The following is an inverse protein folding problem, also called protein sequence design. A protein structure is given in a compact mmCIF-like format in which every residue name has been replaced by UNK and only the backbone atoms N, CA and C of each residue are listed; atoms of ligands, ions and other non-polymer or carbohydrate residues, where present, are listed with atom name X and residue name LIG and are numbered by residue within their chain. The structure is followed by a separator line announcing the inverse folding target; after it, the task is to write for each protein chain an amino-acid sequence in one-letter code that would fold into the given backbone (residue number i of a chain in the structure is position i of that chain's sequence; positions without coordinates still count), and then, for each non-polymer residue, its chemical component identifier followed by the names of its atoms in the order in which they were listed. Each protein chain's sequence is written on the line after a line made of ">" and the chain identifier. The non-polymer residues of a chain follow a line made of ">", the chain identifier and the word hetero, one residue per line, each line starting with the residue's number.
data_IF_020867523114
#
_entry.id   IF_020867523114
#
_cell.length_a   1.000
_cell.length_b   1.000
_cell.length_c   1.000
_cell.angle_alpha   90.00
_cell.angle_beta   90.00
_cell.angle_gamma   90.00
#
_symmetry.space_group_name_H-M   'P 1'
#
loop_
_entity.id
_entity.type
_entity.pdbx_description
1 polymer ?
#
# COMPACT_ATOMS: atom_id res chain seq x y z
N UNK A 1 8.45 30.18 20.55
CA UNK A 1 8.58 28.26 20.77
C UNK A 1 8.12 28.32 19.37
N UNK A 2 8.57 27.72 18.46
CA UNK A 2 8.09 27.31 17.04
C UNK A 2 7.03 26.55 17.14
N UNK A 3 5.86 27.02 16.61
CA UNK A 3 4.89 25.79 16.78
C UNK A 3 5.20 24.82 15.96
N UNK A 4 5.18 23.72 16.34
CA UNK A 4 5.27 22.77 15.13
C UNK A 4 4.31 22.66 13.45
N UNK A 5 4.70 23.31 12.39
CA UNK A 5 4.14 23.32 11.31
C UNK A 5 3.87 21.85 10.56
N UNK A 6 4.24 20.66 11.43
CA UNK A 6 3.70 19.82 11.02
C UNK A 6 2.51 18.58 11.96
N UNK A 7 0.85 19.70 11.35
CA UNK A 7 -0.15 18.88 11.51
C UNK A 7 -0.02 18.01 10.79
N UNK A 8 -0.15 16.56 11.65
CA UNK A 8 -0.50 15.01 10.86
C UNK A 8 -1.91 14.83 10.99
N UNK A 9 -2.59 14.50 9.64
CA UNK A 9 -4.12 13.96 9.43
C UNK A 9 -3.95 12.53 9.84
N UNK A 10 -4.19 12.18 10.64
CA UNK A 10 -4.37 10.29 11.26
C UNK A 10 -5.71 9.49 10.46
N UNK A 11 -6.71 10.19 10.20
CA UNK A 11 -7.70 10.11 9.26
C UNK A 11 -7.40 10.00 7.69
N UNK A 12 -6.98 10.57 7.14
CA UNK A 12 -5.97 10.33 6.45
C UNK A 12 -4.87 9.47 6.09
N UNK A 13 -4.39 9.53 6.98
CA UNK A 13 -3.30 8.20 7.12
C UNK A 13 -3.64 7.21 7.15
N UNK A 14 -4.91 6.66 7.98
CA UNK A 14 -5.59 5.31 7.81
C UNK A 14 -6.49 4.78 6.58
N UNK A 15 -7.09 5.86 6.17
CA UNK A 15 -7.61 5.83 5.31
C UNK A 15 -6.39 5.51 3.63
N UNK A 16 -5.38 5.92 4.07
CA UNK A 16 -4.33 5.82 2.87
C UNK A 16 -4.01 4.21 3.08
N UNK A 17 -3.57 3.87 4.01
CA UNK A 17 -3.29 2.56 4.69
C UNK A 17 -4.66 1.68 3.75
N UNK A 18 -5.64 1.79 3.95
CA UNK A 18 -6.77 0.99 3.45
C UNK A 18 -7.36 0.79 2.05
N UNK A 19 -7.14 2.06 1.60
CA UNK A 19 -6.70 2.25 -0.49
C UNK A 19 -5.85 1.42 -0.63
N UNK A 20 -4.31 1.74 0.10
CA UNK A 20 -3.49 0.64 -0.56
C UNK A 20 -3.53 -0.73 -0.47
N UNK A 21 -4.12 -1.32 0.45
CA UNK A 21 -4.38 -2.51 1.09
C UNK A 21 -5.50 -3.00 0.08
N UNK A 22 -6.54 -2.03 -0.35
CA UNK A 22 -7.89 -2.57 -1.53
C UNK A 22 -6.93 -2.36 -2.68
N UNK A 23 -5.89 -1.49 -3.40
CA UNK A 23 -5.41 -1.84 -4.55
C UNK A 23 -4.50 -2.98 -4.40
N UNK A 24 -3.84 -3.74 -3.50
CA UNK A 24 -2.65 -4.37 -3.44
C UNK A 24 -3.27 -5.80 -3.72
N UNK A 25 -5.02 -6.16 -3.05
CA UNK A 25 -5.89 -7.20 -3.03
C UNK A 25 -6.55 -7.23 -4.32
N UNK A 26 -6.24 -6.02 -4.98
CA UNK A 26 -7.29 -6.18 -6.77
C UNK A 26 -5.98 -6.68 -7.47
N UNK A 27 -5.11 -6.18 -7.23
CA UNK A 27 -4.13 -6.48 -7.95
C UNK A 27 -3.52 -8.34 -8.40
N UNK A 28 -3.35 -8.60 -6.65
CA UNK A 28 -3.30 -10.24 -6.47
C UNK A 28 -4.81 -10.77 -6.90
N UNK A 29 -5.74 -10.29 -7.21
CA UNK A 29 -6.99 -11.15 -7.56
C UNK A 29 -7.13 -10.99 -8.95
N UNK A 30 -6.64 -10.00 -9.97
CA UNK A 30 -6.31 -10.14 -11.05
C UNK A 30 -5.37 -11.46 -12.23
N UNK A 31 -3.98 -11.61 -11.47
CA UNK A 31 -3.71 -13.20 -11.51
C UNK A 31 -4.81 -14.10 -12.02
N UNK A 32 -6.00 -14.44 -11.08
CA UNK A 32 -6.73 -15.94 -10.81
C UNK A 32 -7.33 -15.58 -11.87
N UNK A 33 -7.64 -14.23 -12.51
CA UNK A 33 -8.44 -14.42 -13.90
C UNK A 33 -7.67 -14.57 -15.01
N UNK A 34 -6.48 -14.33 -15.27
CA UNK A 34 -5.67 -14.75 -16.56
C UNK A 34 -5.68 -16.22 -16.81
N UNK A 35 -5.72 -17.07 -16.32
CA UNK A 35 -5.53 -18.48 -16.12
C UNK A 35 -6.00 -18.99 -16.80
N UNK A 36 -7.58 -18.56 -16.28
CA UNK A 36 -8.91 -18.86 -16.86
C UNK A 36 -9.09 -18.46 -17.96
N UNK A 37 -8.34 -17.83 -18.85
CA UNK A 37 -8.98 -16.54 -20.19
C UNK A 37 -8.05 -17.35 -21.05
N UNK A 38 -6.68 -18.35 -20.72
CA UNK A 38 -6.08 -18.65 -21.91
C UNK A 38 -5.92 -19.83 -22.43
N UNK A 39 -6.98 -21.10 -22.27
CA UNK A 39 -8.10 -21.61 -23.39
C UNK A 39 -8.44 -20.83 -24.46
N UNK A 40 -9.40 -19.43 -24.24
CA UNK A 40 -10.40 -19.22 -24.95
C UNK A 40 -9.27 -17.74 -26.32
N UNK A 41 -8.09 -18.00 -26.02
CA UNK A 41 -7.33 -17.00 -27.42
C UNK A 41 -6.87 -17.78 -28.51
N UNK A 42 -7.05 -19.36 -28.61
CA UNK A 42 -7.10 -19.84 -29.86
C UNK A 42 -5.62 -19.96 -29.82
N UNK A 43 -4.93 -20.60 -31.22
CA UNK A 43 -3.60 -20.62 -31.67
C UNK A 43 -2.95 -19.83 -32.16
N UNK A 44 -1.33 -20.34 -32.55
CA UNK A 44 -0.45 -19.52 -33.71
C UNK A 44 -0.35 -18.23 -32.99
N UNK A 45 0.25 -17.55 -33.99
CA UNK A 45 0.70 -15.84 -33.79
C UNK A 45 -0.23 -15.08 -32.47
N UNK A 46 -1.62 -15.31 -32.76
CA UNK A 46 -2.31 -14.76 -31.49
C UNK A 46 -2.02 -15.19 -30.29
N UNK A 47 -2.47 -16.38 -30.45
CA UNK A 47 -1.83 -17.27 -28.72
C UNK A 47 -0.46 -16.82 -28.41
N UNK A 48 0.62 -16.61 -28.89
CA UNK A 48 1.71 -16.34 -28.83
C UNK A 48 2.13 -14.90 -28.28
N UNK A 49 1.23 -13.76 -29.01
CA UNK A 49 1.38 -12.59 -28.76
C UNK A 49 0.63 -12.05 -27.04
N UNK A 50 -0.46 -13.16 -27.00
CA UNK A 50 -1.20 -13.38 -25.91
C UNK A 50 -0.44 -13.15 -24.68
N UNK A 51 0.50 -14.68 -24.79
CA UNK A 51 1.13 -14.90 -23.88
C UNK A 51 2.46 -13.85 -23.72
N UNK A 52 3.42 -13.44 -24.38
CA UNK A 52 4.06 -12.26 -24.61
C UNK A 52 3.72 -10.94 -23.12
N UNK A 53 2.08 -10.62 -23.79
CA UNK A 53 1.68 -9.49 -23.22
C UNK A 53 1.63 -10.07 -22.17
N UNK A 54 0.45 -11.14 -21.57
CA UNK A 54 0.17 -11.73 -19.97
C UNK A 54 1.86 -12.15 -19.11
N UNK A 55 3.20 -12.60 -20.17
CA UNK A 55 4.09 -12.97 -19.09
C UNK A 55 4.14 -11.36 -18.82
N UNK A 56 4.79 -10.76 -19.16
CA UNK A 56 4.77 -9.15 -19.30
C UNK A 56 3.97 -8.26 -18.29
N UNK A 57 2.74 -8.51 -18.71
CA UNK A 57 1.82 -7.67 -17.06
C UNK A 57 1.72 -8.29 -16.37
N UNK A 58 1.98 -9.66 -16.00
CA UNK A 58 2.53 -10.53 -14.67
C UNK A 58 3.57 -10.25 -14.05
N UNK A 59 5.06 -9.28 -14.72
CA UNK A 59 6.22 -8.59 -14.08
C UNK A 59 5.75 -7.20 -13.72
N UNK A 60 5.12 -6.63 -14.64
CA UNK A 60 4.65 -5.45 -14.05
C UNK A 60 3.58 -5.26 -12.62
N UNK A 61 2.59 -5.97 -13.00
CA UNK A 61 1.61 -6.10 -11.91
C UNK A 61 2.25 -6.42 -10.82
N UNK A 62 3.62 -7.56 -10.88
CA UNK A 62 4.53 -8.14 -9.04
C UNK A 62 5.44 -7.07 -8.72
N UNK A 63 5.38 -6.03 -9.42
CA UNK A 63 6.20 -4.61 -9.13
C UNK A 63 5.29 -3.42 -8.79
N UNK A 64 4.17 -3.84 -8.77
CA UNK A 64 3.03 -2.70 -8.75
C UNK A 64 2.94 -3.42 -7.49
N UNK A 65 2.31 -4.34 -6.95
CA UNK A 65 2.46 -4.81 -5.78
C UNK A 65 3.02 -4.39 -5.13
N UNK A 66 4.60 -5.09 -4.95
CA UNK A 66 5.75 -4.62 -4.42
C UNK A 66 5.64 -3.03 -3.64
N UNK A 67 5.74 -1.76 -4.79
CA UNK A 67 5.33 -0.80 -4.46
C UNK A 67 4.60 -0.39 -3.60
N UNK A 68 3.05 -0.63 -3.95
CA UNK A 68 1.80 -0.83 -2.92
C UNK A 68 2.58 -0.88 -1.61
N UNK A 69 2.48 -2.37 -1.31
CA UNK A 69 3.09 -2.68 0.08
C UNK A 69 4.09 -1.69 0.73
N UNK A 70 5.93 -1.28 0.01
CA UNK A 70 6.19 -0.55 0.24
C UNK A 70 5.98 0.97 0.87
N UNK A 71 5.05 1.89 0.07
CA UNK A 71 4.52 2.82 -0.10
C UNK A 71 3.40 2.78 1.37
N UNK A 72 2.63 1.54 1.26
CA UNK A 72 1.85 1.42 2.71
C UNK A 72 2.65 1.01 4.10
N UNK A 73 3.52 0.46 4.23
CA UNK A 73 4.92 0.27 4.96
C UNK A 73 5.29 1.77 5.46
N UNK A 74 5.43 2.84 4.57
CA UNK A 74 5.84 4.12 4.39
C UNK A 74 5.00 4.65 5.47
N UNK A 75 3.33 4.77 5.32
CA UNK A 75 2.12 5.40 5.89
C UNK A 75 2.04 5.03 6.77
N UNK A 76 2.17 3.77 7.84
CA UNK A 76 2.31 3.00 8.08
C UNK A 76 3.33 3.38 9.25
N UNK A 77 4.56 3.33 8.89
CA UNK A 77 5.52 3.82 9.82
C UNK A 77 5.61 5.56 10.79
N UNK A 78 4.71 6.26 9.37
CA UNK A 78 5.14 7.55 9.49
C UNK A 78 3.76 7.54 10.77
N UNK A 79 2.77 6.93 10.62
CA UNK A 79 1.74 6.92 11.73
C UNK A 79 1.96 6.65 12.77
N UNK A 80 3.14 5.37 12.81
CA UNK A 80 3.35 4.89 14.32
C UNK A 80 4.48 6.23 15.31
N UNK A 81 5.27 6.30 14.19
CA UNK A 81 6.17 7.70 14.72
C UNK A 81 5.48 8.15 15.24
N UNK A 82 4.55 9.22 14.62
CA UNK A 82 3.66 10.10 15.22
C UNK A 82 3.06 10.05 16.38
N UNK A 83 2.20 8.92 16.71
CA UNK A 83 1.63 8.10 17.46
C UNK A 83 2.40 8.09 18.78
N UNK A 84 3.86 7.16 18.44
CA UNK A 84 4.72 7.52 20.07
C UNK A 84 4.93 8.25 20.36
N UNK A 85 5.20 9.33 19.31
CA UNK A 85 5.77 10.85 19.72
C UNK A 85 4.66 11.53 20.67
N UNK A 86 3.49 11.49 20.52
CA UNK A 86 2.37 11.82 20.72
C UNK A 86 2.08 11.58 22.66
N UNK A 87 1.85 9.99 22.52
CA UNK A 87 2.20 9.29 23.91
C UNK A 87 3.42 9.44 24.76
N UNK A 88 4.65 10.53 23.99
CA UNK A 88 5.44 10.33 24.99
C UNK A 88 5.33 11.83 25.60
N UNK A 89 4.95 12.91 24.79
CA UNK A 89 4.44 14.26 25.24
C UNK A 89 3.66 14.26 26.49
N UNK A 90 2.68 13.25 26.38
CA UNK A 90 1.51 13.46 26.88
C UNK A 90 1.85 12.77 28.41
N UNK A 91 2.60 11.75 28.22
CA UNK A 91 3.15 11.31 29.78
C UNK A 91 4.03 11.96 30.31
N UNK A 92 5.13 12.86 29.45
CA UNK A 92 5.55 14.12 30.09
C UNK A 92 4.76 15.15 30.95
N UNK A 93 3.45 15.71 29.98
CA UNK A 93 3.02 16.50 30.32
C UNK A 93 1.99 16.28 31.88
N UNK A 94 1.29 14.61 31.94
CA UNK A 94 0.79 14.40 33.04
C UNK A 94 1.97 14.22 34.45
N UNK A 95 3.25 13.68 33.78
CA UNK A 95 4.25 13.83 34.62
C UNK A 95 4.38 14.65 35.43
N UNK A 96 4.42 16.47 34.45
CA UNK A 96 4.52 17.46 35.45
C UNK A 96 3.22 17.72 35.93
N UNK A 97 2.25 17.69 35.76
CA UNK A 97 1.21 18.28 36.70
C UNK A 97 0.57 17.34 37.90
N UNK A 98 1.41 16.21 37.94
CA UNK A 98 1.60 15.29 39.51
C UNK A 98 2.61 16.00 40.41
N UNK A 99 3.61 16.66 40.04
CA UNK A 99 4.62 17.58 40.62
C UNK A 99 4.34 18.79 41.23
#
# INVERSE_FOLDING_TARGET
>A
MSDSDLTLDYDFLAESEKKLGQLKKTFEDIEKRRDDMREHWGSGKIADVMNDFVDNWDDYRGKLIDYLDTVGQMVASTKKAFEDLDNQLAKRDKKKQKK
#
